data_IF_053901257949
#
_entry.id   IF_053901257949
#
_cell.length_a   1.000
_cell.length_b   1.000
_cell.length_c   1.000
_cell.angle_alpha   90.00
_cell.angle_beta   90.00
_cell.angle_gamma   90.00
#
_symmetry.space_group_name_H-M   'P 1'
#
loop_
_entity.id
_entity.type
_entity.pdbx_description
1 polymer ?
#
# COMPACT_ATOMS: atom_id res chain seq x y z
N UNK A 1 -10.87 -21.33 4.35
CA UNK A 1 -9.43 -20.68 4.44
C UNK A 1 -8.31 -21.28 5.08
N UNK A 2 -7.15 -21.25 5.13
CA UNK A 2 -6.03 -21.91 5.96
C UNK A 2 -6.14 -21.87 7.32
N UNK A 3 -5.33 -22.38 8.28
CA UNK A 3 -5.64 -22.30 9.69
C UNK A 3 -3.85 -21.67 9.58
N UNK A 4 -3.60 -20.99 10.62
CA UNK A 4 -2.70 -20.40 11.46
C UNK A 4 -1.11 -21.47 11.11
N UNK A 5 -2.40 -22.17 11.71
CA UNK A 5 -0.75 -23.47 11.33
C UNK A 5 -0.76 -23.83 10.26
N UNK A 6 -1.26 -24.02 9.47
CA UNK A 6 -0.52 -24.58 8.21
C UNK A 6 0.16 -23.58 7.34
N UNK A 7 -0.68 -22.55 7.59
CA UNK A 7 0.49 -21.09 6.85
C UNK A 7 1.75 -21.41 7.55
N UNK A 8 2.01 -21.34 9.05
CA UNK A 8 3.31 -21.84 9.37
C UNK A 8 4.05 -22.39 8.53
N UNK A 9 3.48 -23.27 8.03
CA UNK A 9 4.71 -24.93 7.13
C UNK A 9 4.45 -24.68 5.90
N UNK A 10 3.75 -23.38 5.39
CA UNK A 10 3.54 -23.56 4.03
C UNK A 10 4.27 -22.66 3.17
N UNK A 11 3.94 -21.06 4.27
CA UNK A 11 4.42 -19.34 3.81
C UNK A 11 6.11 -19.46 4.25
N UNK A 12 6.38 -18.99 2.42
CA UNK A 12 7.70 -18.67 2.82
C UNK A 12 8.45 -17.24 2.31
N UNK A 13 7.51 -16.45 2.27
CA UNK A 13 7.44 -15.07 1.97
C UNK A 13 6.19 -14.51 2.55
N UNK A 14 6.22 -13.40 3.40
CA UNK A 14 5.42 -12.47 4.47
C UNK A 14 5.32 -11.22 2.74
N UNK A 15 4.55 -10.88 2.53
CA UNK A 15 4.68 -9.83 1.58
C UNK A 15 3.58 -8.82 1.99
N UNK A 16 4.16 -7.56 1.84
CA UNK A 16 3.20 -6.30 2.09
C UNK A 16 2.90 -5.47 1.44
N UNK A 17 1.47 -5.05 1.42
CA UNK A 17 1.47 -3.65 0.43
C UNK A 17 2.20 -2.35 1.68
N UNK A 18 2.24 -1.36 0.96
CA UNK A 18 2.92 -0.19 1.85
C UNK A 18 1.93 0.87 2.19
N UNK A 19 1.48 0.93 1.27
CA UNK A 19 0.57 2.71 1.67
C UNK A 19 -0.76 2.44 2.54
N UNK A 20 -0.50 2.83 3.72
CA UNK A 20 -1.72 2.36 4.71
C UNK A 20 -1.36 0.66 5.64
N UNK A 21 -0.81 0.44 5.23
CA UNK A 21 -0.10 -0.71 5.74
C UNK A 21 1.15 -1.23 6.54
N UNK A 22 2.16 -0.87 5.78
CA UNK A 22 3.41 -0.52 6.59
C UNK A 22 3.78 1.03 7.08
N UNK A 23 3.31 1.50 6.16
CA UNK A 23 3.79 3.22 6.72
C UNK A 23 2.03 3.91 6.58
N UNK A 24 2.05 4.95 7.34
CA UNK A 24 0.82 5.70 7.80
C UNK A 24 0.70 6.75 6.87
N UNK A 25 -0.03 6.43 5.38
CA UNK A 25 -0.11 7.20 4.70
C UNK A 25 -1.32 8.62 5.09
N UNK A 26 -2.04 8.02 5.30
CA UNK A 26 -3.17 8.95 6.02
C UNK A 26 -2.81 9.80 6.79
N UNK A 27 -1.89 10.32 8.16
CA UNK A 27 -1.37 10.76 9.31
C UNK A 27 -0.60 11.64 8.16
N UNK A 28 0.53 11.25 7.43
CA UNK A 28 1.92 11.74 6.88
C UNK A 28 1.62 12.98 6.19
N UNK A 29 0.42 12.20 5.45
CA UNK A 29 -0.21 13.14 4.29
C UNK A 29 -1.05 14.56 4.80
N UNK A 30 -1.50 14.06 5.62
CA UNK A 30 -2.69 14.87 6.63
C UNK A 30 -1.74 16.35 6.90
N UNK A 31 -0.19 15.30 7.80
CA UNK A 31 0.96 16.73 8.34
C UNK A 31 1.40 17.46 7.46
N UNK A 32 1.95 16.90 6.26
CA UNK A 32 2.50 17.30 5.02
C UNK A 32 1.03 18.62 4.46
N UNK A 33 0.01 18.44 4.38
CA UNK A 33 -0.44 19.15 3.64
C UNK A 33 -1.10 20.23 4.54
N UNK A 34 -1.29 19.98 5.51
CA UNK A 34 -1.47 21.37 6.44
C UNK A 34 -1.38 22.68 6.49
N UNK A 35 0.12 22.62 7.00
CA UNK A 35 0.63 24.00 6.75
C UNK A 35 0.29 24.78 5.12
N UNK A 36 0.61 24.17 4.14
CA UNK A 36 0.15 24.53 2.77
C UNK A 36 -1.54 24.98 2.73
N UNK A 37 -2.40 24.15 3.36
CA UNK A 37 -3.55 24.58 3.00
C UNK A 37 -3.84 25.82 3.81
N UNK A 38 -3.47 25.57 5.23
CA UNK A 38 -3.41 27.24 5.58
C UNK A 38 -2.76 28.42 4.95
N UNK A 39 -1.75 28.03 4.44
CA UNK A 39 -1.17 28.97 3.68
C UNK A 39 -2.10 29.26 2.83
N UNK A 40 -2.66 28.54 2.02
CA UNK A 40 -3.75 28.97 0.96
C UNK A 40 -5.19 29.64 1.33
N UNK A 41 -5.11 29.76 3.07
CA UNK A 41 -6.05 30.44 3.49
C UNK A 41 -7.69 29.50 3.46
N UNK A 42 -7.47 28.00 3.17
CA UNK A 42 -8.58 27.11 3.17
C UNK A 42 -8.80 26.85 4.59
N UNK A 43 -10.33 26.71 5.00
CA UNK A 43 -10.64 26.71 6.11
C UNK A 43 -11.60 25.24 6.31
N UNK A 44 -11.52 24.10 5.45
CA UNK A 44 -12.00 23.03 5.53
C UNK A 44 -11.06 21.78 6.14
N UNK A 45 -11.74 20.63 6.46
CA UNK A 45 -10.94 19.88 7.03
C UNK A 45 -9.42 18.91 6.41
N UNK A 46 -7.90 18.93 6.86
CA UNK A 46 -6.89 18.54 5.82
C UNK A 46 -7.25 16.86 5.87
N UNK A 47 -7.30 16.66 6.54
CA UNK A 47 -7.55 15.20 6.91
C UNK A 47 -8.49 14.30 5.97
N UNK A 48 -9.90 15.29 5.73
CA UNK A 48 -11.21 14.60 4.51
C UNK A 48 -10.23 14.68 2.65
N UNK A 49 -10.11 15.94 3.30
CA UNK A 49 -9.24 16.34 1.82
C UNK A 49 -7.95 15.03 1.26
N UNK A 50 -7.04 14.79 2.36
CA UNK A 50 -6.26 14.10 1.86
C UNK A 50 -7.17 12.34 1.73
N UNK A 51 -8.18 12.50 2.45
CA UNK A 51 -8.39 10.63 2.08
C UNK A 51 -9.35 11.36 1.30
N UNK A 52 -10.26 12.15 0.69
CA UNK A 52 -10.70 11.79 -0.90
C UNK A 52 -9.09 12.34 -1.97
N UNK A 53 -8.56 13.04 -1.97
CA UNK A 53 -7.19 12.76 -2.69
C UNK A 53 -6.79 11.33 -2.61
N UNK A 54 -6.75 10.41 -1.65
CA UNK A 54 -5.96 9.06 -1.40
C UNK A 54 -6.92 8.50 -2.62
N UNK A 55 -8.34 8.54 -1.93
CA UNK A 55 -9.42 7.84 -3.25
C UNK A 55 -8.99 7.88 -4.32
N UNK A 56 -9.38 9.09 -4.77
CA UNK A 56 -9.15 9.88 -6.51
C UNK A 56 -7.56 9.18 -7.11
N UNK A 57 -6.80 9.07 -6.51
CA UNK A 57 -5.63 8.60 -6.75
C UNK A 57 -5.57 7.10 -7.18
N UNK A 58 -6.28 6.31 -6.05
CA UNK A 58 -6.69 4.94 -6.55
C UNK A 58 -7.34 4.56 -6.97
N UNK A 59 -8.80 5.44 -7.49
CA UNK A 59 -9.59 5.12 -8.26
C UNK A 59 -8.72 5.19 -9.77
N UNK A 60 -7.98 6.31 -9.87
CA UNK A 60 -7.44 6.93 -11.34
C UNK A 60 -6.19 5.52 -11.65
N UNK A 61 -5.57 5.27 -10.53
CA UNK A 61 -4.99 3.54 -10.91
C UNK A 61 -5.40 2.45 -11.07
N UNK A 62 -6.90 2.39 -10.85
CA UNK A 62 -7.45 1.61 -11.09
C UNK A 62 -7.99 1.58 -12.78
N UNK A 63 -8.24 2.90 -12.78
CA UNK A 63 -8.68 3.43 -14.13
C UNK A 63 -7.52 3.01 -15.45
N UNK A 64 -6.02 3.27 -14.99
CA UNK A 64 -5.08 3.23 -15.74
C UNK A 64 -4.56 1.86 -15.95
N UNK A 65 -5.05 0.82 -15.06
CA UNK A 65 -4.43 -0.40 -15.24
C UNK A 65 -5.90 -0.96 -16.31
N UNK A 66 -7.13 -0.89 -16.34
CA UNK A 66 -7.94 -1.04 -17.05
C UNK A 66 -8.30 -0.72 -18.90
N UNK A 67 -7.35 0.64 -18.69
CA UNK A 67 -7.81 0.94 -20.37
C UNK A 67 -6.29 0.13 -21.24
N UNK A 68 -5.65 -1.00 -20.73
CA UNK A 68 -4.89 -1.45 -21.01
C UNK A 68 -3.93 -0.88 -22.42
N UNK A 69 -3.64 0.36 -21.48
CA UNK A 69 -2.17 0.72 -22.15
C UNK A 69 -0.82 1.11 -21.89
N UNK A 70 0.06 1.76 -21.77
CA UNK A 70 1.45 1.10 -21.11
C UNK A 70 0.93 2.02 -19.60
N UNK A 71 2.06 1.74 -18.54
CA UNK A 71 1.94 1.81 -17.36
C UNK A 71 2.18 3.57 -17.43
N UNK A 72 1.19 4.25 -16.66
CA UNK A 72 1.29 5.90 -16.19
C UNK A 72 2.22 5.59 -14.72
N UNK A 73 3.33 5.90 -14.06
CA UNK A 73 3.69 6.38 -13.13
C UNK A 73 3.03 6.60 -12.17
N UNK A 74 3.49 6.07 -10.59
CA UNK A 74 1.86 6.31 -9.75
C UNK A 74 2.03 7.89 -8.98
N UNK A 75 3.46 7.98 -9.47
CA UNK A 75 3.96 9.37 -9.30
C UNK A 75 2.56 10.59 -9.99
N UNK A 76 2.77 10.01 -11.69
CA UNK A 76 1.92 10.76 -12.09
C UNK A 76 0.59 11.17 -12.16
N UNK A 77 0.21 10.05 -11.80
CA UNK A 77 -1.45 9.88 -11.35
C UNK A 77 -1.84 10.78 -9.86
N UNK A 78 -0.78 10.38 -8.92
CA UNK A 78 -0.80 11.00 -8.06
C UNK A 78 -1.10 12.71 -7.98
N UNK A 79 0.17 12.99 -9.11
CA UNK A 79 -0.03 14.55 -9.45
C UNK A 79 -1.26 15.17 -9.79
N UNK A 80 -2.11 14.44 -10.76
CA UNK A 80 -3.23 14.69 -11.84
C UNK A 80 -4.10 14.17 -10.57
N UNK A 81 -4.05 13.44 -9.65
CA UNK A 81 -5.20 13.06 -8.66
C UNK A 81 -5.18 14.15 -7.90
N UNK A 82 -4.01 14.54 -7.38
CA UNK A 82 -4.02 15.94 -6.61
C UNK A 82 -4.50 17.34 -6.88
N UNK A 83 -3.80 17.72 -8.12
CA UNK A 83 -4.26 18.38 -8.99
C UNK A 83 -5.87 18.60 -8.63
N UNK A 84 -6.51 17.99 -9.64
CA UNK A 84 -8.12 17.72 -9.07
C UNK A 84 -8.94 17.68 -8.01
N UNK A 85 -8.02 17.45 -7.33
CA UNK A 85 -8.14 17.88 -6.18
C UNK A 85 -8.47 18.58 -5.48
N UNK A 86 -7.54 19.66 -5.58
CA UNK A 86 -7.08 20.89 -5.16
C UNK A 86 -8.20 22.04 -5.65
N UNK A 87 -8.18 21.69 -7.03
CA UNK A 87 -9.36 22.51 -7.99
C UNK A 87 -10.57 22.51 -7.76
N UNK A 88 -11.15 21.35 -7.17
CA UNK A 88 -12.55 21.04 -7.10
C UNK A 88 -12.81 21.59 -5.70
N UNK A 89 -11.93 21.53 -4.47
CA UNK A 89 -11.70 22.32 -3.35
C UNK A 89 -11.80 23.61 -3.73
N UNK A 90 -11.65 24.23 -4.70
CA UNK A 90 -11.49 26.06 -4.96
C UNK A 90 -10.21 26.40 -4.05
N UNK A 91 -9.01 25.57 -4.28
CA UNK A 91 -7.46 25.60 -3.79
C UNK A 91 -6.64 26.34 -5.21
N UNK A 92 -6.45 28.05 -5.21
CA UNK A 92 -5.60 28.23 -5.75
C UNK A 92 -4.23 27.52 -5.76
N UNK A 93 -3.34 26.40 -6.87
CA UNK A 93 -2.73 26.30 -6.53
C UNK A 93 -1.61 26.45 -8.27
N UNK A 94 0.00 26.02 -8.38
CA UNK A 94 0.36 25.39 -9.20
C UNK A 94 0.83 24.06 -9.34
N UNK A 95 1.69 23.45 -10.67
CA UNK A 95 2.24 22.49 -10.79
C UNK A 95 3.25 21.88 -9.85
N UNK A 96 3.97 23.17 -9.29
CA UNK A 96 5.11 23.36 -8.68
C UNK A 96 5.11 22.88 -7.38
N UNK A 97 3.67 23.43 -6.80
CA UNK A 97 3.29 23.32 -5.25
C UNK A 97 2.73 21.47 -5.79
N UNK A 98 2.06 21.07 -6.18
CA UNK A 98 1.37 19.88 -6.72
C UNK A 98 2.87 18.66 -6.53
N UNK A 99 3.88 18.80 -7.15
CA UNK A 99 4.71 17.77 -6.95
C UNK A 99 5.67 17.94 -6.05
N UNK A 100 6.04 19.38 -4.75
CA UNK A 100 5.92 19.22 -3.72
C UNK A 100 5.30 18.41 -2.77
N UNK A 101 3.64 18.56 -2.55
CA UNK A 101 3.14 18.09 -2.09
C UNK A 101 3.25 16.43 -2.24
N UNK A 102 3.26 15.81 -3.37
CA UNK A 102 3.12 14.53 -3.35
C UNK A 102 4.18 14.14 -3.50
N UNK A 103 5.73 14.72 -3.47
CA UNK A 103 7.35 14.48 -3.13
C UNK A 103 6.80 13.79 -1.40
N UNK A 104 6.05 14.34 -0.49
CA UNK A 104 6.01 13.48 0.90
C UNK A 104 5.19 12.52 0.75
N UNK A 105 5.01 11.73 -0.30
CA UNK A 105 4.43 10.01 -0.21
C UNK A 105 5.65 9.36 0.16
N UNK A 106 6.97 9.52 -0.60
CA UNK A 106 8.20 8.76 -0.16
C UNK A 106 8.74 9.10 1.41
N UNK A 107 8.39 9.78 2.01
CA UNK A 107 9.06 10.11 3.20
C UNK A 107 8.12 9.75 5.00
N UNK A 108 7.23 8.77 4.35
CA UNK A 108 5.97 8.64 5.10
C UNK A 108 6.54 7.63 6.47
N UNK A 109 6.00 8.17 7.17
CA UNK A 109 6.51 6.99 8.84
C UNK A 109 5.91 5.82 8.75
N UNK A 110 6.75 4.96 9.67
CA UNK A 110 6.11 3.16 9.38
C UNK A 110 5.01 3.83 10.72
N UNK A 111 3.66 2.83 10.74
CA UNK A 111 3.15 2.67 12.02
C UNK A 111 3.61 2.12 13.12
N UNK A 112 3.61 2.42 14.42
CA UNK A 112 4.27 2.21 15.36
C UNK A 112 4.55 0.63 15.91
N UNK A 113 4.07 -0.24 15.23
CA UNK A 113 3.92 -1.45 15.79
C UNK A 113 4.49 -2.31 14.40
N UNK A 114 4.91 -1.50 13.50
CA UNK A 114 5.56 -2.34 12.66
C UNK A 114 6.91 -2.61 12.02
N UNK A 115 7.55 -2.02 12.51
CA UNK A 115 9.34 -2.23 12.70
C UNK A 115 9.77 -3.30 13.66
N UNK A 116 9.36 -3.98 14.87
CA UNK A 116 9.31 -4.62 15.71
C UNK A 116 8.66 -6.09 15.23
N UNK A 117 7.49 -5.93 14.81
CA UNK A 117 6.92 -7.45 13.80
C UNK A 117 7.41 -7.72 12.56
N UNK A 118 8.14 -6.99 11.93
CA UNK A 118 8.76 -7.32 11.03
C UNK A 118 10.22 -7.80 10.85
N UNK A 119 10.61 -6.90 11.92
CA UNK A 119 12.00 -7.69 12.64
C UNK A 119 11.72 -9.49 13.09
N UNK A 120 10.45 -9.41 13.88
CA UNK A 120 10.09 -11.02 14.44
C UNK A 120 9.65 -11.51 13.20
N UNK A 121 9.26 -11.27 12.53
CA UNK A 121 8.88 -12.31 11.03
C UNK A 121 9.47 -12.59 10.35
N UNK A 122 11.18 -11.47 9.90
CA UNK A 122 12.08 -12.20 9.66
C UNK A 122 13.08 -13.04 10.04
N UNK A 123 12.65 -13.41 11.37
CA UNK A 123 13.67 -14.78 11.82
C UNK A 123 12.89 -15.91 11.15
N UNK A 124 12.00 -16.24 10.40
CA UNK A 124 11.37 -17.09 9.49
C UNK A 124 11.44 -16.97 8.34
N UNK A 125 10.35 -15.81 7.54
CA UNK A 125 10.48 -15.48 6.58
C UNK A 125 11.02 -14.57 5.73
N UNK A 126 11.20 -14.45 4.18
CA UNK A 126 11.46 -13.82 4.05
C UNK A 126 10.15 -12.81 3.71
N UNK A 127 10.49 -11.28 4.12
CA UNK A 127 9.36 -9.82 4.03
C UNK A 127 10.29 -9.17 2.99
N UNK A 128 8.59 -8.87 2.40
CA UNK A 128 8.79 -8.59 0.93
C UNK A 128 7.70 -7.15 0.69
N UNK A 129 7.83 -6.22 0.10
CA UNK A 129 6.95 -5.60 -0.51
C UNK A 129 6.43 -5.64 -1.18
N UNK A 130 4.98 -5.13 -1.58
CA UNK A 130 5.09 -5.47 -3.21
C UNK A 130 3.80 -3.60 -3.26
N UNK A 131 3.85 -2.93 -4.06
CA UNK A 131 3.68 -1.67 -3.93
C UNK A 131 3.19 -1.05 -5.43
N UNK A 132 2.19 -0.16 -4.91
CA UNK A 132 1.96 0.44 -6.68
C UNK A 132 2.64 2.14 -6.98
N UNK A 133 3.67 1.92 -5.77
CA UNK A 133 4.19 3.08 -5.78
C UNK A 133 5.63 3.01 -7.08
N UNK A 134 6.06 3.88 -8.12
CA UNK A 134 7.36 3.59 -8.38
C UNK A 134 8.65 3.28 -7.64
N UNK A 135 9.60 2.72 -8.22
CA UNK A 135 10.67 2.00 -8.18
C UNK A 135 11.53 2.94 -7.49
N UNK A 136 11.75 3.77 -7.53
CA UNK A 136 12.29 5.53 -6.90
C UNK A 136 11.96 5.55 -5.98
N UNK A 137 10.52 6.10 -5.90
CA UNK A 137 9.81 6.45 -4.45
C UNK A 137 9.80 4.92 -3.71
N UNK A 138 9.76 3.83 -4.15
CA UNK A 138 10.10 2.87 -2.70
C UNK A 138 11.51 3.06 -2.42
N UNK A 139 12.18 3.02 -3.34
CA UNK A 139 14.16 2.92 -3.05
C UNK A 139 14.47 4.29 -1.70
N UNK A 140 13.63 5.58 -2.27
CA UNK A 140 13.67 6.45 -1.25
C UNK A 140 13.19 6.08 0.13
N UNK A 141 11.69 5.71 -0.22
CA UNK A 141 10.66 5.32 1.41
C UNK A 141 11.85 4.12 2.02
N UNK A 142 12.42 3.19 2.17
CA UNK A 142 12.99 1.71 2.11
C UNK A 142 14.30 2.68 2.99
N UNK A 143 15.05 3.67 2.26
CA UNK A 143 15.82 4.28 2.64
C UNK A 143 15.65 5.31 4.19
N UNK A 144 14.55 6.10 4.02
CA UNK A 144 13.76 6.99 5.10
C UNK A 144 13.24 5.87 6.19
N UNK A 145 12.57 5.01 5.88
CA UNK A 145 12.40 4.41 7.17
C UNK A 145 12.90 3.06 7.61
N UNK A 146 14.56 2.75 7.49
CA UNK A 146 15.07 1.83 7.69
C UNK A 146 14.60 0.47 7.56
N UNK A 147 13.85 0.19 7.10
CA UNK A 147 12.88 -1.60 6.93
C UNK A 147 14.15 -2.01 6.42
N UNK A 148 14.76 -3.73 6.59
CA UNK A 148 15.31 -4.00 6.25
C UNK A 148 14.83 -5.18 4.97
N UNK A 149 13.84 -4.74 4.17
CA UNK A 149 12.57 -5.79 3.39
C UNK A 149 14.08 -6.44 2.90
N UNK A 150 14.05 -8.11 2.00
CA UNK A 150 14.57 -8.35 1.51
C UNK A 150 14.24 -8.10 0.06
N UNK A 151 13.22 -7.87 -0.37
CA UNK A 151 12.94 -7.51 -1.74
C UNK A 151 11.90 -5.93 -1.49
N UNK A 152 11.69 -5.23 -2.45
CA UNK A 152 11.06 -3.49 -2.78
C UNK A 152 10.29 -4.03 -4.02
N UNK A 153 9.35 -4.48 -4.12
CA UNK A 153 8.63 -4.97 -5.93
C UNK A 153 8.02 -3.51 -5.89
N UNK A 154 7.91 -2.53 -7.22
CA UNK A 154 7.14 -2.14 -7.80
C UNK A 154 6.31 -2.75 -8.82
N UNK A 155 4.65 -2.32 -8.44
CA UNK A 155 3.62 -3.09 -9.22
C UNK A 155 4.03 -2.07 -10.89
N UNK A 156 4.95 -1.59 -11.54
CA UNK A 156 5.75 -1.23 -12.95
C UNK A 156 6.77 -2.45 -13.35
N UNK A 157 6.14 -3.73 -13.23
CA UNK A 157 7.31 -4.66 -12.93
C UNK A 157 6.10 -5.30 -13.84
N UNK A 158 5.18 -5.04 -13.51
CA UNK A 158 3.89 -5.86 -14.42
C UNK A 158 3.05 -4.98 -15.18
N UNK A 159 3.36 -3.72 -15.59
CA UNK A 159 2.67 -2.75 -16.23
C UNK A 159 1.25 -2.74 -15.55
N UNK A 160 1.06 -3.02 -14.73
CA UNK A 160 -0.30 -2.99 -13.82
C UNK A 160 -0.50 -2.50 -12.35
N UNK A 161 -1.77 -1.69 -12.14
CA UNK A 161 -1.84 -1.45 -10.63
C UNK A 161 -2.39 -2.21 -9.80
N UNK A 162 -2.26 -2.99 -8.53
CA UNK A 162 -3.06 -3.46 -7.23
C UNK A 162 -4.73 -3.07 -7.65
N UNK A 163 -5.52 -4.09 -7.64
CA UNK A 163 -5.54 -4.99 -7.34
C UNK A 163 -5.74 -6.37 -8.83
N UNK A 164 -5.10 -5.73 -10.09
CA UNK A 164 -5.17 -6.55 -11.13
C UNK A 164 -4.23 -7.76 -10.49
N UNK A 165 -4.15 -8.99 -11.06
CA UNK A 165 -3.76 -10.48 -11.23
C UNK A 165 -2.66 -10.62 -11.18
N UNK A 166 -1.86 -9.60 -12.44
CA UNK A 166 -0.76 -9.68 -12.87
C UNK A 166 0.41 -9.12 -11.86
N UNK A 167 -0.02 -8.09 -11.06
CA UNK A 167 0.76 -7.72 -10.22
C UNK A 167 1.49 -8.51 -8.90
N UNK A 168 0.53 -9.73 -8.43
CA UNK A 168 1.05 -10.37 -7.82
C UNK A 168 1.39 -11.90 -8.16
N UNK A 169 1.05 -12.07 -9.44
CA UNK A 169 2.29 -13.26 -10.10
C UNK A 169 3.26 -12.84 -10.16
N UNK A 170 3.80 -11.33 -11.66
CA UNK A 170 5.16 -11.06 -11.35
C UNK A 170 5.78 -10.87 -10.09
N UNK A 171 4.94 -10.13 -8.93
CA UNK A 171 6.42 -10.42 -8.05
C UNK A 171 6.63 -11.90 -7.45
N UNK A 172 5.46 -12.68 -7.38
CA UNK A 172 5.79 -14.48 -7.18
C UNK A 172 7.20 -14.90 -8.12
N UNK A 173 6.93 -14.55 -9.43
CA UNK A 173 7.48 -14.80 -10.43
C UNK A 173 9.41 -13.90 -10.39
N UNK A 174 9.42 -12.97 -9.86
CA UNK A 174 10.25 -12.47 -9.19
C UNK A 174 10.92 -13.03 -8.23
N UNK A 175 10.49 -13.57 -7.16
CA UNK A 175 10.91 -14.47 -5.75
C UNK A 175 11.00 -15.55 -6.00
N UNK A 176 10.26 -16.25 -7.09
CA UNK A 176 10.86 -17.36 -7.66
C UNK A 176 10.27 -18.58 -6.47
N UNK A 177 9.31 -18.12 -5.82
CA UNK A 177 8.32 -19.02 -4.86
C UNK A 177 6.44 -19.09 -6.21
N UNK A 178 5.98 -20.10 -5.11
CA UNK A 178 4.78 -20.23 -5.47
C UNK A 178 3.76 -19.47 -4.91
N UNK A 179 2.84 -19.35 -5.39
CA UNK A 179 1.97 -18.46 -5.04
C UNK A 179 1.04 -18.85 -3.75
N UNK A 180 1.04 -19.67 -3.32
CA UNK A 180 0.52 -20.83 -2.45
C UNK A 180 1.66 -20.61 -0.82
N UNK A 181 2.53 -19.97 -1.44
CA UNK A 181 3.47 -19.90 -0.55
C UNK A 181 4.19 -18.42 -0.03
N UNK A 182 3.20 -17.18 -0.33
CA UNK A 182 3.01 -16.30 -0.19
C UNK A 182 2.18 -15.84 0.76
N UNK A 183 2.35 -15.55 1.60
CA UNK A 183 1.12 -14.44 2.44
C UNK A 183 0.87 -12.83 2.45
N UNK A 184 0.38 -12.69 1.65
CA UNK A 184 -0.12 -11.08 1.12
C UNK A 184 -0.51 -10.15 2.59
N UNK A 185 -0.39 -9.08 2.55
CA UNK A 185 -0.61 -9.05 3.82
C UNK A 185 -1.29 -7.13 3.36
N UNK A 186 -2.22 -6.81 3.76
CA UNK A 186 -2.74 -5.85 3.46
C UNK A 186 -3.71 -5.10 4.64
N UNK A 187 -4.02 -3.71 4.83
CA UNK A 187 -5.17 -3.10 5.21
C UNK A 187 -6.15 -2.67 4.53
N UNK A 188 -6.25 -2.89 3.12
CA UNK A 188 -7.07 -2.68 1.97
C UNK A 188 -7.87 -4.02 1.66
N UNK A 189 -8.83 -3.92 2.06
CA UNK A 189 -9.69 -5.39 1.04
C UNK A 189 -9.45 -5.92 -0.19
N UNK A 190 -9.58 -4.57 -0.92
CA UNK A 190 -9.64 -4.69 -2.41
C UNK A 190 -8.20 -5.93 -2.36
N UNK A 191 -6.90 -5.48 -1.78
CA UNK A 191 -5.74 -5.79 -1.72
C UNK A 191 -5.47 -7.35 -1.82
N UNK A 192 -5.92 -7.47 -0.49
CA UNK A 192 -6.55 -9.18 0.11
C UNK A 192 -7.09 -9.51 -1.24
N UNK A 193 -7.84 -9.35 -1.34
CA UNK A 193 -9.12 -9.70 -2.68
C UNK A 193 -8.24 -10.06 -4.31
N UNK A 194 -7.33 -9.21 -4.40
CA UNK A 194 -6.57 -9.65 -5.76
C UNK A 194 -5.42 -10.57 -5.51
N UNK A 195 -5.03 -10.64 -3.87
CA UNK A 195 -4.02 -11.72 -3.46
C UNK A 195 -4.63 -12.73 -3.80
N UNK A 196 -5.69 -13.23 -3.34
CA UNK A 196 -6.58 -14.40 -3.12
C UNK A 196 -6.89 -14.94 -4.65
N UNK A 197 -7.33 -13.68 -5.27
CA UNK A 197 -7.98 -14.32 -6.81
C UNK A 197 -6.57 -14.53 -7.93
N UNK A 198 -5.01 -14.03 -7.28
CA UNK A 198 -4.05 -14.31 -7.76
C UNK A 198 -3.72 -16.06 -7.18
N UNK A 199 -3.96 -16.72 -6.64
CA UNK A 199 -3.79 -17.63 -5.48
C UNK A 199 -2.84 -17.52 -4.50
N UNK A 200 -2.96 -16.52 -3.72
CA UNK A 200 -1.82 -16.34 -2.61
C UNK A 200 -2.39 -16.24 -1.31
N UNK A 201 -2.35 -16.77 -0.23
CA UNK A 201 -2.68 -17.03 1.07
C UNK A 201 -2.80 -14.80 1.39
N UNK A 202 -3.99 -14.31 2.40
CA UNK A 202 -4.01 -13.21 2.76
C UNK A 202 -4.26 -13.46 4.29
N UNK A 203 -3.79 -12.13 4.91
CA UNK A 203 -3.75 -11.48 6.08
C UNK A 203 -4.51 -9.93 6.26
N UNK A 204 -5.64 -9.47 6.70
CA UNK A 204 -6.03 -8.63 6.62
C UNK A 204 -5.56 -7.76 7.86
N UNK A 205 -5.33 -6.30 7.76
CA UNK A 205 -4.74 -5.83 9.19
C UNK A 205 -5.90 -4.68 9.39
N UNK A 206 -6.55 -4.88 10.21
CA UNK A 206 -8.10 -4.06 10.45
C UNK A 206 -7.60 -2.65 11.32
N UNK A 207 -6.12 -2.14 10.76
CA UNK A 207 -6.36 -0.47 11.40
C UNK A 207 -7.34 0.59 11.32
N UNK A 208 -8.53 0.21 10.48
CA UNK A 208 -9.39 1.55 10.05
C UNK A 208 -10.66 0.92 11.33
N UNK A 209 -10.37 -0.65 11.95
CA UNK A 209 -11.82 -0.82 12.03
C UNK A 209 -13.12 -0.82 11.28
N UNK A 210 -12.90 -1.24 10.84
CA UNK A 210 -14.03 -1.31 9.01
C UNK A 210 -14.44 -2.94 8.51
N UNK A 211 -15.37 -3.29 8.14
CA UNK A 211 -15.65 -4.73 8.02
C UNK A 211 -15.13 -4.78 6.65
N UNK A 212 -14.63 -5.84 6.13
CA UNK A 212 -14.14 -6.03 4.83
C UNK A 212 -14.60 -6.58 3.81
N UNK A 213 -16.20 -6.98 4.21
CA UNK A 213 -17.50 -6.95 3.52
C UNK A 213 -17.41 -8.06 2.94
N UNK A 214 -18.98 -8.50 2.02
CA UNK A 214 -19.32 -9.46 1.67
C UNK A 214 -18.37 -10.05 0.56
N UNK A 215 -17.36 -10.48 0.10
CA UNK A 215 -16.75 -10.53 -1.03
C UNK A 215 -16.56 -12.07 -1.48
N UNK A 216 -16.13 -12.20 -2.66
CA UNK A 216 -15.85 -13.57 -3.60
C UNK A 216 -15.05 -14.29 -2.42
N UNK A 217 -13.67 -13.84 -2.02
CA UNK A 217 -12.87 -14.11 -1.38
C UNK A 217 -12.78 -13.19 0.06
N UNK A 218 -12.14 -14.14 1.37
CA UNK A 218 -12.14 -13.56 2.63
C UNK A 218 -10.69 -13.67 2.98
N UNK A 219 -10.25 -13.03 3.51
CA UNK A 219 -8.75 -13.09 3.88
C UNK A 219 -8.61 -14.67 4.92
N UNK A 220 -7.45 -14.87 5.09
CA UNK A 220 -7.13 -16.19 6.16
C UNK A 220 -6.62 -16.00 7.49
N UNK A 221 -5.96 -14.63 7.65
CA UNK A 221 -5.57 -14.55 8.66
C UNK A 221 -6.75 -12.54 8.86
N UNK A 222 -7.30 -12.41 10.11
CA UNK A 222 -7.94 -11.12 10.50
C UNK A 222 -7.09 -10.97 11.66
N UNK A 223 -6.56 -9.73 12.19
CA UNK A 223 -6.18 -9.38 13.13
C UNK A 223 -5.93 -7.57 12.89
N UNK A 224 -5.60 -7.11 14.25
CA UNK A 224 -5.87 -5.47 14.50
C UNK A 224 -4.86 -4.96 13.89
N UNK A 225 -3.57 -5.28 14.32
CA UNK A 225 -1.86 -5.14 13.84
C UNK A 225 -1.25 -5.49 13.61
N UNK A 226 0.23 -5.07 13.05
CA UNK A 226 1.16 -6.50 12.74
C UNK A 226 2.08 -6.80 13.64
N UNK A 227 1.82 -6.42 15.29
CA UNK A 227 2.27 -7.24 16.17
C UNK A 227 1.48 -8.70 16.05
N UNK A 228 0.13 -8.57 16.35
CA UNK A 228 -1.03 -9.39 16.43
C UNK A 228 -0.33 -10.28 15.86
N UNK A 229 -0.27 -10.17 13.80
CA UNK A 229 0.23 -11.11 12.94
C UNK A 229 1.17 -11.77 13.50
N UNK A 230 2.30 -10.71 13.85
CA UNK A 230 3.51 -11.17 14.28
C UNK A 230 3.94 -12.45 14.86
N UNK A 231 2.84 -12.81 16.08
CA UNK A 231 2.76 -13.19 16.98
C UNK A 231 1.87 -14.37 16.78
N UNK A 232 1.01 -14.16 15.61
CA UNK A 232 -0.16 -15.52 15.20
C UNK A 232 0.93 -16.44 14.28
N UNK A 233 1.93 -15.58 13.34
CA UNK A 233 2.80 -16.66 12.64
C UNK A 233 4.05 -16.79 12.80
N UNK A 234 5.11 -16.31 14.02
CA UNK A 234 5.78 -16.74 14.47
C UNK A 234 6.15 -17.41 15.95
#
# INVERSE_FOLDING_TARGET
>A
MATASELKKKIKVVMFDQYGTVVDMQKGLTEAFTPYLKEKGWTGNPGSLVTWYRRTHFENSMIDALLHREHTPYREIGERALDYTLERAGIPHTDDEVKDLISNIERLKCFPDVPAALAKLQTKYKIVVLSNGDRDMLETAKQYHGIPFDNVISVAEANAFKPHVATYTKAAEILGVKMDEVLFVANHAFDCLGAKAAGMHSAFIDRRKRPFGRTPHQPDIWVDDMKSLADEMV
#
